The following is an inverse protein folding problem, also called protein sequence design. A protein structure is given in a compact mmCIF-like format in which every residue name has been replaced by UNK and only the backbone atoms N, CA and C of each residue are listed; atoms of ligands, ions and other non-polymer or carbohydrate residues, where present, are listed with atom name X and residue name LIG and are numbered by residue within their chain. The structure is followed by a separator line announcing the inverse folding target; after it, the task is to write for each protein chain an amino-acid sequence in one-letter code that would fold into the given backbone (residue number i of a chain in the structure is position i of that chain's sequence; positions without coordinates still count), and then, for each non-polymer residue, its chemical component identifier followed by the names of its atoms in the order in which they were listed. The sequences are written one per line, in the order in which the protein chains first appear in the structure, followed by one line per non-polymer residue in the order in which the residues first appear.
data_IF_287508770316
#
_entry.id   IF_287508770316
#
_cell.length_a   1.000
_cell.length_b   1.000
_cell.length_c   1.000
_cell.angle_alpha   90.00
_cell.angle_beta   90.00
_cell.angle_gamma   90.00
#
_symmetry.space_group_name_H-M   'P 1'
#
loop_
_entity.id
_entity.type
_entity.pdbx_description
1 polymer ?
#
# COMPACT_ATOMS: atom_id res chain seq x y z
N UNK A 1 -11.64 7.51 17.21
CA UNK A 1 -10.94 6.89 15.66
C UNK A 1 -10.35 5.82 16.40
N UNK A 2 -10.45 4.61 15.38
CA UNK A 2 -9.59 3.32 15.64
C UNK A 2 -8.35 2.73 14.75
N UNK A 3 -7.35 2.39 15.08
CA UNK A 3 -6.49 2.46 14.51
C UNK A 3 -6.57 2.13 13.24
N UNK A 4 -7.57 1.32 12.57
CA UNK A 4 -8.20 0.66 11.45
C UNK A 4 -8.19 2.36 10.65
N UNK A 5 -9.27 3.09 10.90
CA UNK A 5 -9.23 3.80 10.52
C UNK A 5 -7.87 4.95 9.85
N UNK A 6 -7.39 5.13 10.88
CA UNK A 6 -5.75 6.07 10.81
C UNK A 6 -4.71 5.39 9.77
N UNK A 7 -4.92 3.52 9.98
CA UNK A 7 -3.94 3.24 8.72
C UNK A 7 -4.88 3.56 7.37
N UNK A 8 -6.25 3.38 6.59
CA UNK A 8 -6.35 3.34 6.05
C UNK A 8 -7.00 4.92 5.36
N UNK A 9 -7.02 5.86 6.11
CA UNK A 9 -6.22 7.08 5.81
C UNK A 9 -5.41 7.97 5.29
N UNK A 10 -4.40 7.23 6.17
CA UNK A 10 -2.82 7.39 5.52
C UNK A 10 -2.80 6.70 3.97
N UNK A 11 -3.14 5.25 3.57
CA UNK A 11 -3.21 4.50 2.70
C UNK A 11 -3.68 5.90 1.36
N UNK A 12 -4.78 6.17 1.58
CA UNK A 12 -5.80 6.86 0.75
C UNK A 12 -4.77 7.95 0.44
N UNK A 13 -4.28 8.71 0.98
CA UNK A 13 -3.26 9.49 1.02
C UNK A 13 -1.88 9.41 0.52
N UNK A 14 -1.77 8.24 0.22
CA UNK A 14 -0.20 7.86 -0.71
C UNK A 14 0.54 7.85 0.17
N UNK A 15 0.58 7.46 1.55
CA UNK A 15 1.45 7.42 2.87
C UNK A 15 1.99 6.47 2.69
N UNK A 16 3.92 6.11 2.40
CA UNK A 16 4.41 4.83 2.88
C UNK A 16 4.15 4.15 3.81
N UNK A 17 4.54 2.46 4.06
CA UNK A 17 4.46 2.17 5.01
C UNK A 17 5.31 2.63 6.09
N UNK A 18 6.87 2.92 5.85
CA UNK A 18 7.85 3.25 7.05
C UNK A 18 7.23 4.68 7.57
N UNK A 19 6.73 5.25 7.03
CA UNK A 19 6.02 6.83 7.11
C UNK A 19 4.19 6.26 8.34
N UNK A 20 3.99 5.52 7.77
CA UNK A 20 3.05 4.94 8.74
C UNK A 20 3.41 4.37 10.19
N UNK A 21 4.40 3.52 9.50
CA UNK A 21 4.91 3.18 11.18
C UNK A 21 5.22 3.97 11.98
N UNK A 22 6.34 5.04 11.64
CA UNK A 22 6.93 6.02 11.93
C UNK A 22 5.58 7.23 12.79
N UNK A 23 4.84 7.39 12.18
CA UNK A 23 3.94 8.73 12.77
C UNK A 23 2.63 7.98 13.79
N UNK A 24 2.50 6.38 13.26
CA UNK A 24 1.64 5.61 14.37
C UNK A 24 2.59 5.54 15.29
N UNK A 25 3.78 5.48 15.29
CA UNK A 25 4.40 4.57 16.59
C UNK A 25 4.15 3.37 16.42
N UNK A 26 3.64 2.54 15.26
CA UNK A 26 3.32 1.27 15.21
C UNK A 26 4.49 0.30 14.87
N UNK A 27 4.48 -0.59 15.58
CA UNK A 27 5.17 -2.13 15.17
C UNK A 27 5.17 -2.20 13.67
N UNK A 28 6.21 -1.97 12.80
CA UNK A 28 6.13 -2.86 11.34
C UNK A 28 5.38 -4.32 11.23
N UNK A 29 5.73 -5.18 11.97
CA UNK A 29 4.97 -6.27 11.54
C UNK A 29 3.94 -6.19 12.20
N UNK A 30 3.36 -5.78 13.34
CA UNK A 30 1.69 -5.19 13.62
C UNK A 30 1.08 -4.30 12.35
N UNK A 31 1.68 -3.49 11.72
CA UNK A 31 0.98 -2.95 10.78
C UNK A 31 0.87 -3.40 9.40
N UNK A 32 2.00 -4.84 9.37
CA UNK A 32 1.48 -5.61 7.90
C UNK A 32 0.90 -6.54 8.20
N UNK A 33 0.46 -6.74 9.31
CA UNK A 33 -0.98 -7.92 10.02
C UNK A 33 -1.85 -7.59 9.42
N UNK A 34 -2.21 -6.34 10.56
CA UNK A 34 -3.17 -5.44 10.09
C UNK A 34 -3.84 -4.82 8.53
N UNK A 35 -2.44 -4.71 7.45
CA UNK A 35 -3.07 -4.64 6.46
C UNK A 35 -3.07 -5.91 5.62
N UNK A 36 -2.58 -7.03 6.05
CA UNK A 36 -2.92 -8.26 5.58
C UNK A 36 -4.24 -8.61 6.11
N UNK A 37 -5.22 -7.92 6.99
CA UNK A 37 -6.21 -8.23 7.49
C UNK A 37 -7.31 -7.48 7.01
N UNK A 38 -6.92 -6.14 6.67
CA UNK A 38 -8.25 -5.15 5.84
C UNK A 38 -7.52 -5.88 4.34
N UNK A 39 -7.05 -6.50 3.66
CA UNK A 39 -7.16 -6.54 2.40
C UNK A 39 -7.68 -8.13 2.69
N UNK A 40 -8.21 -9.11 3.42
CA UNK A 40 -8.17 -9.97 3.77
C UNK A 40 -10.08 -9.81 3.57
N UNK A 41 -10.39 -8.81 4.51
CA UNK A 41 -11.28 -8.13 4.47
C UNK A 41 -12.39 -7.36 3.47
N UNK A 42 -11.21 -7.35 2.59
CA UNK A 42 -11.76 -5.96 1.31
C UNK A 42 -12.03 -4.83 1.43
N UNK A 43 -11.44 -4.46 2.44
CA UNK A 43 -11.30 -2.67 2.81
C UNK A 43 -9.96 -2.61 1.85
N UNK A 44 -8.77 -3.29 1.41
CA UNK A 44 -7.84 -2.69 0.69
C UNK A 44 -7.76 -3.82 -0.78
N UNK A 45 -7.57 -3.54 -1.15
CA UNK A 45 -6.64 -4.36 -3.08
C UNK A 45 -4.91 -3.77 -2.79
N UNK A 46 -4.58 -4.93 -3.40
CA UNK A 46 -3.43 -4.52 -4.12
C UNK A 46 -3.30 -4.11 -5.37
N UNK A 47 -2.23 -3.43 -5.52
CA UNK A 47 -2.42 -2.70 -6.91
C UNK A 47 -1.26 -3.24 -7.38
N UNK A 48 -2.11 -3.86 -8.60
CA UNK A 48 -0.95 -4.35 -9.86
C UNK A 48 0.10 -3.37 -10.27
N UNK A 49 1.17 -3.80 -9.91
CA UNK A 49 2.13 -3.23 -10.43
C UNK A 49 2.56 -3.83 -11.63
N UNK A 50 1.21 -3.59 -12.92
CA UNK A 50 1.71 -4.31 -14.26
C UNK A 50 2.37 -3.23 -14.74
N UNK A 51 3.76 -3.12 -15.35
CA UNK A 51 4.65 -2.25 -16.01
C UNK A 51 4.23 -2.97 -17.64
N UNK A 52 3.61 -2.26 -18.23
CA UNK A 52 2.95 -2.14 -19.11
C UNK A 52 4.07 -1.93 -20.45
N UNK A 53 5.42 -2.61 -20.40
CA UNK A 53 6.62 -1.87 -21.00
C UNK A 53 7.15 -3.39 -22.50
N UNK A 54 5.48 -3.44 -23.20
CA UNK A 54 5.64 -4.32 -24.43
C UNK A 54 6.41 -4.25 -25.31
N UNK A 55 7.00 -3.07 -25.88
CA UNK A 55 7.37 -2.31 -27.18
C UNK A 55 9.01 -1.29 -27.52
N UNK A 56 9.32 -1.37 -26.29
CA UNK A 56 10.92 -0.47 -26.53
C UNK A 56 11.87 -0.90 -25.98
N UNK A 57 13.44 -0.82 -26.81
CA UNK A 57 14.42 -1.19 -26.72
C UNK A 57 15.09 -0.17 -25.35
N UNK A 58 14.11 0.72 -24.73
CA UNK A 58 14.53 1.41 -23.72
C UNK A 58 14.36 0.98 -22.15
N UNK A 59 13.50 -0.43 -22.12
CA UNK A 59 13.23 -0.47 -21.03
C UNK A 59 14.25 -1.22 -19.83
N UNK A 60 15.61 -1.04 -20.37
CA UNK A 60 17.04 -1.00 -19.47
C UNK A 60 16.56 0.23 -18.33
N UNK A 61 16.13 1.08 -18.53
CA UNK A 61 16.31 2.38 -17.82
C UNK A 61 14.78 2.39 -17.06
N UNK A 62 13.59 1.49 -17.36
CA UNK A 62 12.95 1.06 -16.18
C UNK A 62 13.27 0.23 -15.12
N UNK A 63 13.17 1.30 -14.22
CA UNK A 63 13.51 0.26 -12.68
C UNK A 63 12.34 0.01 -12.41
N UNK A 64 11.69 -1.16 -13.18
CA UNK A 64 10.63 -2.27 -12.52
C UNK A 64 11.82 -3.08 -12.36
N UNK A 65 11.88 -3.28 -11.84
CA UNK A 65 12.97 -4.53 -10.83
C UNK A 65 12.05 -4.75 -10.15
N UNK A 66 11.56 -6.13 -11.12
CA UNK A 66 10.85 -7.16 -9.81
C UNK A 66 11.77 -7.41 -8.97
N UNK A 67 11.14 -7.35 -7.97
CA UNK A 67 11.78 -7.78 -6.31
C UNK A 67 13.35 -6.90 -6.39
N UNK A 68 12.59 -5.70 -5.61
CA UNK A 68 13.57 -5.72 -4.39
C UNK A 68 12.71 -4.78 -3.32
N UNK A 69 12.21 -6.25 -1.91
CA UNK A 69 12.19 -5.38 -0.99
C UNK A 69 12.90 -3.73 -0.23
N UNK A 70 11.86 -2.96 -0.11
CA UNK A 70 12.59 -2.21 0.62
C UNK A 70 12.42 -0.41 0.51
N UNK A 71 11.54 0.07 -0.34
CA UNK A 71 10.89 1.15 -0.53
C UNK A 71 9.67 1.76 -1.03
N UNK A 72 8.68 1.65 -0.51
CA UNK A 72 7.50 2.63 0.62
C UNK A 72 6.46 2.86 -0.40
N UNK A 73 6.38 2.40 -1.37
CA UNK A 73 5.12 3.10 -2.21
C UNK A 73 4.36 2.63 -2.13
N UNK A 74 3.15 3.03 -1.26
CA UNK A 74 2.19 1.89 -0.91
C UNK A 74 1.46 1.02 -2.25
N UNK A 75 1.93 0.13 -1.75
CA UNK A 75 0.80 -0.96 -3.07
C UNK A 75 -0.06 -1.48 -2.56
N UNK A 76 -1.34 -1.00 -2.27
CA UNK A 76 -2.33 -0.70 -1.43
C UNK A 76 -3.34 0.61 -2.16
N UNK A 77 -4.67 -0.07 -2.53
CA UNK A 77 -5.38 1.15 -2.75
C UNK A 77 -7.05 0.90 -1.78
N UNK A 78 -7.62 1.97 -1.53
CA UNK A 78 -8.92 1.46 -0.93
C UNK A 78 -9.93 0.99 -1.60
N UNK A 79 -10.74 -0.21 -1.46
CA UNK A 79 -11.77 -0.67 -2.55
C UNK A 79 -12.81 0.84 -1.86
N UNK A 80 -13.97 0.11 -2.45
CA UNK A 80 -15.37 1.26 -2.13
C UNK A 80 -15.82 0.96 -0.87
N UNK A 81 -15.54 -0.59 -0.18
CA UNK A 81 -15.64 -0.62 1.32
C UNK A 81 -14.62 0.38 1.90
N UNK A 82 -13.73 0.17 1.90
CA UNK A 82 -12.57 0.78 2.50
C UNK A 82 -12.46 2.68 2.68
N UNK A 83 -13.24 2.87 1.31
CA UNK A 83 -13.50 4.67 1.51
C UNK A 83 -15.01 4.71 2.20
N UNK A 84 -16.10 3.22 2.33
CA UNK A 84 -17.06 4.36 3.48
C UNK A 84 -17.06 3.83 4.96
N UNK A 85 -15.82 3.59 5.08
CA UNK A 85 -15.14 3.05 6.07
C UNK A 85 -14.70 4.00 6.81
N UNK A 86 -14.12 5.18 6.47
CA UNK A 86 -13.68 6.08 6.91
C UNK A 86 -14.37 7.92 6.26
N UNK A 87 -14.96 7.48 6.13
CA UNK A 87 -15.72 8.48 6.01
C UNK A 87 -16.70 9.35 6.78
#
# INVERSE_FOLDING_TARGET
MSGMDEVLSRIENGTTIDTIVKELSMNRSTLLAMIEFLVDEQYLEQADMHCSCSTSNLCEQCQCSGADTGHGMAMYVLTSKGLQFIS
#
